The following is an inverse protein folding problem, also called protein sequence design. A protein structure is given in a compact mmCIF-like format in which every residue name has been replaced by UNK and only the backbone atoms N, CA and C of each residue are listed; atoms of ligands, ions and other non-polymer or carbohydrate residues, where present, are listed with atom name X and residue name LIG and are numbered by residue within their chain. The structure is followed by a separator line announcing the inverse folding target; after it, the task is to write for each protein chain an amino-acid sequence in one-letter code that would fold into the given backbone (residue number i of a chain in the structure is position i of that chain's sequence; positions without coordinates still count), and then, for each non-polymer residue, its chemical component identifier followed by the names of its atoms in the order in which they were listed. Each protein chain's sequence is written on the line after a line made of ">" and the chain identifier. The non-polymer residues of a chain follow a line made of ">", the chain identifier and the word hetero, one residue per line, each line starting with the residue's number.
data_IF_911678263223
#
_entry.id   IF_911678263223
#
_cell.length_a   1.000
_cell.length_b   1.000
_cell.length_c   1.000
_cell.angle_alpha   90.00
_cell.angle_beta   90.00
_cell.angle_gamma   90.00
#
_symmetry.space_group_name_H-M   'P 1'
#
loop_
_entity.id
_entity.type
_entity.pdbx_description
1 polymer ?
#
# COMPACT_ATOMS: atom_id res chain seq x y z
N UNK A 1 -12.90 31.74 -3.66
CA UNK A 1 -13.14 31.15 -4.82
C UNK A 1 -13.03 29.72 -4.74
N UNK A 2 -14.36 28.59 -4.93
CA UNK A 2 -14.38 27.44 -4.69
C UNK A 2 -14.26 26.67 -5.89
N UNK A 3 -12.67 26.56 -6.07
CA UNK A 3 -12.25 25.74 -6.84
C UNK A 3 -13.48 24.17 -6.92
N UNK A 4 -13.83 23.64 -7.94
CA UNK A 4 -14.47 22.65 -8.33
C UNK A 4 -13.53 21.47 -7.86
N UNK A 5 -14.07 20.75 -6.94
CA UNK A 5 -12.99 19.75 -6.51
C UNK A 5 -13.59 18.74 -7.72
N UNK A 6 -12.00 18.17 -8.35
CA UNK A 6 -12.64 17.04 -9.48
C UNK A 6 -12.82 16.02 -8.50
N UNK A 7 -14.33 16.03 -8.94
CA UNK A 7 -15.09 14.30 -8.69
C UNK A 7 -14.26 13.25 -8.93
N UNK A 8 -13.66 13.17 -10.01
CA UNK A 8 -12.67 12.42 -10.61
C UNK A 8 -11.87 11.22 -9.39
N UNK A 9 -11.31 11.90 -8.43
CA UNK A 9 -10.33 11.57 -7.52
C UNK A 9 -11.35 10.79 -6.35
N UNK A 10 -12.34 10.64 -6.35
CA UNK A 10 -13.08 10.09 -5.68
C UNK A 10 -13.19 8.17 -5.09
N UNK A 11 -12.88 7.90 -3.85
CA UNK A 11 -12.41 6.54 -3.82
C UNK A 11 -13.71 6.03 -4.72
N UNK A 12 -13.64 4.93 -5.67
CA UNK A 12 -14.69 4.36 -6.51
C UNK A 12 -15.59 3.31 -5.47
N UNK A 13 -16.62 3.87 -4.69
CA UNK A 13 -17.39 2.71 -4.63
C UNK A 13 -17.57 1.70 -6.29
N UNK A 14 -17.13 0.92 -6.06
CA UNK A 14 -17.32 -0.36 -6.95
C UNK A 14 -18.64 -0.80 -6.92
N UNK A 15 -18.68 -1.13 -7.73
CA UNK A 15 -20.28 -2.11 -8.67
C UNK A 15 -20.60 -3.58 -7.39
N UNK A 16 -18.87 -3.86 -6.98
CA UNK A 16 -18.45 -5.30 -6.20
C UNK A 16 -18.87 -4.43 -4.99
N UNK A 17 -18.89 -3.74 -4.16
CA UNK A 17 -18.54 -3.05 -3.07
C UNK A 17 -20.35 -2.76 -2.48
N UNK A 18 -21.09 -2.86 -3.88
CA UNK A 18 -22.67 -2.63 -3.65
C UNK A 18 -23.23 -3.25 -2.90
N UNK A 19 -22.18 -4.44 -3.34
CA UNK A 19 -23.01 -6.15 -2.98
C UNK A 19 -23.14 -6.43 -1.61
N UNK A 20 -22.46 -5.80 -1.15
CA UNK A 20 -22.17 -5.84 0.67
C UNK A 20 -23.25 -4.95 1.28
N UNK A 21 -23.94 -4.33 0.45
CA UNK A 21 -24.89 -3.17 1.05
C UNK A 21 -26.17 -4.17 2.05
N UNK A 22 -26.72 -4.64 1.47
CA UNK A 22 -27.65 -5.71 1.91
C UNK A 22 -27.91 -6.62 1.60
N UNK A 23 -28.08 -7.81 3.15
CA UNK A 23 -28.83 -9.23 2.69
C UNK A 23 -29.08 -9.48 1.23
N UNK A 24 -29.02 -10.41 1.18
CA UNK A 24 -29.89 -11.01 -0.49
C UNK A 24 -29.80 -10.49 -1.84
N UNK A 25 -28.82 -9.53 -2.03
CA UNK A 25 -28.52 -8.42 -3.01
C UNK A 25 -27.66 -9.79 -3.62
N UNK A 26 -28.02 -9.84 -5.29
CA UNK A 26 -27.40 -11.16 -5.77
C UNK A 26 -27.34 -10.36 -7.32
N UNK A 27 -25.60 -10.42 -7.76
CA UNK A 27 -25.45 -10.48 -8.87
C UNK A 27 -26.53 -11.77 -9.63
N UNK A 28 -26.58 -11.45 -11.09
CA UNK A 28 -27.23 -11.86 -12.19
C UNK A 28 -26.32 -11.72 -13.41
N UNK A 29 -26.40 -13.21 -14.06
CA UNK A 29 -25.75 -13.53 -14.93
C UNK A 29 -24.62 -13.13 -15.32
N UNK A 30 -23.58 -12.35 -15.98
CA UNK A 30 -22.10 -12.74 -16.09
C UNK A 30 -21.55 -11.75 -14.94
N UNK A 31 -20.18 -12.23 -14.26
CA UNK A 31 -19.27 -10.66 -13.80
C UNK A 31 -18.75 -10.22 -14.45
N UNK A 32 -19.35 -9.20 -15.08
CA UNK A 32 -18.85 -7.90 -16.31
C UNK A 32 -19.03 -6.55 -15.39
N UNK A 33 -18.23 -5.75 -15.98
CA UNK A 33 -18.16 -4.31 -15.37
C UNK A 33 -18.48 -3.93 -13.58
N UNK A 34 -17.78 -5.42 -13.05
CA UNK A 34 -17.81 -5.23 -10.98
C UNK A 34 -16.66 -4.36 -10.86
N UNK A 35 -15.80 -3.70 -11.59
CA UNK A 35 -14.60 -2.57 -11.21
C UNK A 35 -15.09 -1.33 -11.31
N UNK A 36 -16.53 -1.22 -11.95
CA UNK A 36 -16.98 0.24 -12.37
C UNK A 36 -17.30 1.31 -11.34
N UNK A 37 -16.83 2.45 -11.47
CA UNK A 37 -17.47 3.45 -10.55
C UNK A 37 -18.96 3.68 -10.30
N UNK A 38 -19.47 3.65 -8.90
CA UNK A 38 -20.87 3.81 -9.03
C UNK A 38 -20.69 5.24 -8.15
N UNK A 39 -21.75 6.47 -8.81
CA UNK A 39 -21.37 7.71 -8.23
C UNK A 39 -22.53 8.25 -7.52
N UNK A 40 -23.63 7.77 -7.93
CA UNK A 40 -25.02 8.02 -7.71
C UNK A 40 -25.96 7.34 -8.15
N UNK A 41 -27.10 6.87 -7.31
CA UNK A 41 -28.21 5.82 -7.40
C UNK A 41 -29.28 6.49 -8.12
N UNK A 42 -30.13 6.28 -9.16
CA UNK A 42 -30.88 6.72 -9.51
C UNK A 42 -32.62 5.76 -9.93
N UNK A 43 -33.79 5.80 -9.27
CA UNK A 43 -34.62 5.22 -9.42
C UNK A 43 -34.94 5.95 -10.92
N UNK A 44 -35.82 4.66 -11.96
CA UNK A 44 -36.42 5.12 -13.62
C UNK A 44 -36.99 3.80 -13.47
N UNK A 45 -38.40 3.70 -13.85
CA UNK A 45 -38.85 3.10 -15.06
C UNK A 45 -39.53 3.33 -16.09
N UNK A 46 -38.88 4.58 -16.52
CA UNK A 46 -39.15 5.00 -18.02
C UNK A 46 -38.43 3.96 -19.06
N UNK A 47 -38.79 3.74 -19.62
CA UNK A 47 -38.33 2.72 -21.08
C UNK A 47 -37.10 3.32 -21.62
N UNK A 48 -36.75 4.70 -21.68
CA UNK A 48 -35.83 5.60 -21.58
C UNK A 48 -35.36 6.52 -20.85
N UNK A 49 -34.29 6.03 -19.80
CA UNK A 49 -33.77 7.04 -18.95
C UNK A 49 -32.60 7.74 -19.02
N UNK A 50 -32.40 8.02 -20.37
CA UNK A 50 -31.27 8.09 -20.52
C UNK A 50 -30.71 9.92 -21.05
N UNK A 51 -32.10 10.47 -20.74
CA UNK A 51 -31.55 11.86 -20.47
C UNK A 51 -31.71 12.46 -19.21
N UNK A 52 -32.04 11.81 -18.49
CA UNK A 52 -31.77 12.17 -16.78
C UNK A 52 -30.85 11.45 -16.32
N UNK A 53 -29.52 11.09 -16.95
CA UNK A 53 -28.79 10.69 -16.67
C UNK A 53 -27.32 11.53 -17.27
N UNK A 54 -26.42 11.04 -16.09
CA UNK A 54 -24.86 11.65 -16.37
C UNK A 54 -23.53 10.48 -16.72
N UNK A 55 -24.11 9.36 -16.77
CA UNK A 55 -23.17 8.32 -16.25
C UNK A 55 -22.42 8.10 -15.43
N UNK A 56 -22.55 6.70 -15.12
CA UNK A 56 -22.24 6.32 -13.45
C UNK A 56 -22.64 6.07 -12.50
N UNK A 57 -23.74 6.06 -13.11
CA UNK A 57 -25.20 5.65 -12.37
C UNK A 57 -25.34 4.21 -11.81
N UNK A 58 -25.66 3.95 -10.79
CA UNK A 58 -26.56 2.79 -10.23
C UNK A 58 -28.17 2.88 -10.77
N UNK A 59 -28.70 2.55 -11.54
CA UNK A 59 -29.96 2.53 -12.08
C UNK A 59 -30.92 1.54 -11.63
N UNK A 60 -31.86 2.11 -10.27
CA UNK A 60 -32.89 1.10 -9.78
C UNK A 60 -34.08 1.01 -10.91
N UNK A 61 -34.73 0.00 -11.00
CA UNK A 61 -35.96 -0.40 -11.57
C UNK A 61 -36.76 -1.64 -11.02
N UNK A 62 -38.35 -1.31 -11.05
CA UNK A 62 -39.15 -2.37 -10.51
C UNK A 62 -39.19 -3.14 -11.51
N UNK A 63 -39.45 -2.33 -12.77
CA UNK A 63 -39.47 -3.12 -13.78
C UNK A 63 -41.04 -3.25 -14.81
N UNK A 64 -41.80 -2.28 -14.14
CA UNK A 64 -43.34 -1.62 -15.03
C UNK A 64 -43.40 -1.81 -16.28
N UNK A 65 -42.16 -1.32 -16.85
CA UNK A 65 -42.39 -1.15 -18.18
C UNK A 65 -41.68 -2.13 -19.08
N UNK A 66 -41.21 -3.29 -18.27
CA UNK A 66 -40.00 -4.54 -18.70
C UNK A 66 -40.79 -5.76 -19.36
N UNK A 67 -42.08 -5.76 -19.37
CA UNK A 67 -42.88 -6.65 -19.74
C UNK A 67 -42.35 -7.89 -21.25
N UNK A 68 -41.31 -7.11 -22.06
CA UNK A 68 -41.23 -8.22 -22.76
C UNK A 68 -39.69 -8.01 -23.07
N UNK A 69 -39.44 -8.48 -24.16
CA UNK A 69 -37.98 -9.07 -24.07
C UNK A 69 -37.62 -7.52 -25.01
N UNK A 70 -38.32 -6.94 -25.76
CA UNK A 70 -38.18 -5.95 -26.80
C UNK A 70 -37.64 -4.60 -25.95
N UNK A 71 -39.30 -4.28 -24.71
CA UNK A 71 -39.06 -4.04 -23.83
C UNK A 71 -37.37 -3.59 -23.52
N UNK A 72 -37.26 -5.01 -22.48
CA UNK A 72 -36.10 -5.36 -21.78
C UNK A 72 -34.87 -4.43 -22.65
N UNK A 73 -34.94 -4.91 -24.21
CA UNK A 73 -33.70 -4.44 -25.34
C UNK A 73 -33.34 -3.02 -24.62
N UNK A 74 -34.65 -2.22 -25.25
CA UNK A 74 -34.75 -1.16 -25.44
C UNK A 74 -34.07 -0.24 -24.06
N UNK A 75 -34.88 -0.73 -22.94
CA UNK A 75 -34.44 -0.12 -21.82
C UNK A 75 -32.54 0.05 -21.95
N UNK A 76 -32.21 -1.46 -21.46
CA UNK A 76 -30.59 -1.38 -21.36
C UNK A 76 -29.90 -1.01 -22.58
N UNK A 77 -30.63 -1.02 -24.08
CA UNK A 77 -29.47 -0.23 -24.78
C UNK A 77 -29.84 1.48 -24.80
N UNK A 78 -31.07 2.22 -24.70
CA UNK A 78 -30.76 3.56 -23.83
C UNK A 78 -29.89 3.65 -22.72
N UNK A 79 -30.30 3.09 -22.32
CA UNK A 79 -28.85 3.07 -20.56
C UNK A 79 -27.51 2.75 -21.16
N UNK A 80 -27.20 1.87 -22.16
CA UNK A 80 -25.81 2.48 -21.90
C UNK A 80 -25.42 3.08 -23.16
N UNK A 81 -25.58 3.61 -24.01
CA UNK A 81 -25.37 5.53 -24.19
C UNK A 81 -25.28 6.67 -23.07
N UNK A 82 -25.63 6.29 -22.03
CA UNK A 82 -24.80 7.16 -20.88
C UNK A 82 -23.64 6.57 -20.42
N UNK A 83 -23.74 5.44 -20.09
CA UNK A 83 -22.24 4.74 -19.83
C UNK A 83 -22.80 4.03 -17.77
N UNK A 84 -23.60 3.79 -17.70
CA UNK A 84 -24.34 2.88 -16.11
C UNK A 84 -23.37 2.63 -15.42
N UNK A 85 -23.33 2.61 -14.12
CA UNK A 85 -22.79 1.90 -13.42
C UNK A 85 -22.91 0.31 -13.53
N UNK A 86 -24.45 0.09 -13.12
CA UNK A 86 -25.15 -1.27 -13.31
C UNK A 86 -26.51 -0.66 -13.02
N UNK A 87 -27.03 -2.37 -12.93
CA UNK A 87 -28.58 -2.21 -13.33
C UNK A 87 -29.09 -2.56 -12.14
N UNK A 88 -30.08 -2.19 -11.21
CA UNK A 88 -30.58 -2.95 -9.64
C UNK A 88 -31.98 -3.42 -10.24
N UNK A 89 -32.22 -3.95 -10.22
CA UNK A 89 -33.75 -4.88 -10.81
C UNK A 89 -34.60 -5.32 -9.59
N UNK A 90 -35.48 -4.38 -8.79
CA UNK A 90 -36.29 -4.90 -7.62
C UNK A 90 -37.46 -6.28 -8.07
N UNK A 91 -36.45 -7.35 -7.54
CA UNK A 91 -37.60 -7.98 -7.33
C UNK A 91 -38.80 -8.23 -6.43
N UNK A 92 -39.92 -9.12 -6.86
CA UNK A 92 -40.97 -9.61 -6.20
C UNK A 92 -41.81 -7.91 -6.08
N UNK A 93 -41.75 -6.93 -6.73
CA UNK A 93 -42.54 -6.12 -7.99
C UNK A 93 -43.45 -6.41 -8.73
N UNK A 94 -43.21 -6.65 -9.67
CA UNK A 94 -43.47 -6.77 -11.10
C UNK A 94 -42.84 -8.46 -11.40
N UNK A 95 -41.99 -9.04 -11.03
CA UNK A 95 -41.45 -10.12 -12.04
C UNK A 95 -40.62 -11.06 -10.18
N UNK A 96 -40.59 -12.11 -10.37
CA UNK A 96 -40.24 -13.08 -9.22
C UNK A 96 -38.69 -13.11 -9.03
N UNK A 97 -37.83 -12.38 -10.16
CA UNK A 97 -36.79 -12.86 -10.74
C UNK A 97 -36.25 -11.52 -11.88
N UNK A 98 -35.30 -10.78 -12.01
CA UNK A 98 -35.00 -10.35 -13.14
C UNK A 98 -35.25 -11.13 -14.24
N UNK A 99 -36.00 -10.28 -15.45
CA UNK A 99 -36.06 -11.02 -16.76
C UNK A 99 -35.03 -11.42 -17.35
N UNK A 100 -34.90 -13.01 -18.03
CA UNK A 100 -34.02 -13.08 -18.68
C UNK A 100 -33.40 -12.32 -20.13
N UNK A 101 -34.12 -12.03 -20.46
CA UNK A 101 -34.15 -10.30 -21.56
C UNK A 101 -33.14 -9.32 -21.39
N UNK A 102 -33.47 -9.07 -19.99
CA UNK A 102 -32.63 -7.81 -19.71
C UNK A 102 -31.22 -8.06 -19.15
N UNK A 103 -30.96 -9.35 -18.67
CA UNK A 103 -30.03 -9.88 -18.09
C UNK A 103 -29.08 -10.08 -18.94
N UNK A 104 -29.84 -10.66 -19.95
CA UNK A 104 -28.95 -11.27 -21.32
C UNK A 104 -28.33 -9.78 -22.44
N UNK A 105 -29.27 -8.82 -22.29
CA UNK A 105 -28.79 -8.03 -22.99
C UNK A 105 -27.68 -6.91 -22.19
N UNK A 106 -27.78 -7.11 -21.03
CA UNK A 106 -27.21 -6.09 -19.95
C UNK A 106 -25.66 -6.46 -20.12
N UNK A 107 -25.80 -8.11 -20.09
CA UNK A 107 -24.37 -8.88 -20.17
C UNK A 107 -23.66 -8.46 -21.83
N UNK A 108 -24.67 -8.33 -23.15
CA UNK A 108 -24.15 -8.39 -24.55
C UNK A 108 -23.30 -7.20 -24.18
N UNK A 109 -23.97 -5.72 -23.55
CA UNK A 109 -23.19 -5.03 -23.12
C UNK A 109 -22.37 -4.72 -21.99
N UNK A 110 -22.24 -5.58 -21.72
CA UNK A 110 -21.15 -5.75 -20.54
C UNK A 110 -21.95 -5.02 -19.06
N UNK A 111 -22.73 -4.51 -19.09
CA UNK A 111 -23.63 -3.67 -17.60
C UNK A 111 -24.01 -5.02 -16.94
N UNK A 112 -23.37 -5.11 -15.79
CA UNK A 112 -23.82 -5.80 -14.17
C UNK A 112 -25.25 -5.85 -14.10
N UNK A 113 -25.70 -6.10 -13.75
CA UNK A 113 -27.15 -6.31 -13.65
C UNK A 113 -27.52 -7.35 -11.65
N UNK A 114 -28.07 -6.66 -10.65
CA UNK A 114 -28.24 -7.03 -9.66
C UNK A 114 -29.90 -7.31 -8.90
N UNK A 115 -30.24 -7.94 -8.29
CA UNK A 115 -31.60 -8.48 -7.96
C UNK A 115 -31.52 -7.53 -6.80
N UNK A 116 -32.80 -6.95 -6.38
CA UNK A 116 -32.61 -5.95 -5.27
C UNK A 116 -33.88 -6.64 -4.35
N UNK A 117 -33.85 -7.72 -3.48
CA UNK A 117 -35.04 -8.02 -2.38
C UNK A 117 -35.63 -7.50 -1.90
N UNK A 118 -36.76 -7.15 -1.44
CA UNK A 118 -38.12 -6.46 -0.82
C UNK A 118 -37.13 -5.78 0.44
N UNK A 119 -36.25 -6.25 0.98
CA UNK A 119 -36.05 -5.71 2.45
C UNK A 119 -34.57 -4.47 1.94
N UNK A 120 -34.31 -4.39 0.87
CA UNK A 120 -33.40 -3.56 0.73
C UNK A 120 -33.83 -2.36 -0.17
N UNK A 121 -34.82 -1.55 0.27
CA UNK A 121 -35.48 -0.49 0.07
C UNK A 121 -34.59 0.73 -1.14
N UNK A 122 -34.87 0.92 -2.04
CA UNK A 122 -34.54 1.81 -3.03
C UNK A 122 -33.35 3.18 -1.99
N UNK A 123 -33.91 3.76 -1.31
CA UNK A 123 -33.60 5.15 -0.67
C UNK A 123 -32.11 4.32 -0.21
N UNK A 124 -32.32 2.86 0.51
CA UNK A 124 -30.68 2.58 1.47
C UNK A 124 -29.69 3.18 0.28
N UNK A 125 -29.72 2.53 -1.09
CA UNK A 125 -28.79 2.88 -1.78
C UNK A 125 -28.13 4.63 -1.99
N UNK A 126 -29.67 5.18 -2.18
CA UNK A 126 -29.46 6.62 -2.52
C UNK A 126 -28.64 7.41 -1.23
N UNK A 127 -29.29 6.73 -0.21
CA UNK A 127 -28.71 7.51 1.09
C UNK A 127 -26.89 6.59 1.52
N UNK A 128 -26.98 5.99 1.26
CA UNK A 128 -25.06 5.08 1.40
C UNK A 128 -24.73 5.73 0.87
N UNK A 129 -24.42 6.26 -0.99
CA UNK A 129 -23.94 7.16 -1.46
C UNK A 129 -23.58 8.35 -1.29
N UNK A 130 -24.98 9.23 -1.02
CA UNK A 130 -24.95 10.36 -0.35
C UNK A 130 -23.81 10.32 0.69
N UNK A 131 -24.39 9.70 1.73
CA UNK A 131 -23.28 9.86 2.83
C UNK A 131 -21.82 9.41 2.77
N UNK A 132 -21.43 8.19 1.85
CA UNK A 132 -19.85 8.64 0.96
C UNK A 132 -19.53 9.06 0.96
N UNK A 133 -20.45 10.03 -0.39
CA UNK A 133 -19.95 11.35 -0.53
C UNK A 133 -19.06 12.82 0.33
N UNK A 134 -20.54 12.65 1.17
CA UNK A 134 -19.90 13.86 2.57
C UNK A 134 -18.72 13.36 2.91
N UNK A 135 -19.10 12.48 3.39
CA UNK A 135 -17.76 11.70 4.14
C UNK A 135 -16.14 11.72 3.40
N UNK A 136 -16.04 11.32 1.90
CA UNK A 136 -14.72 11.62 1.20
C UNK A 136 -14.83 13.00 0.90
N UNK A 137 -15.58 14.08 1.12
CA UNK A 137 -15.24 15.29 0.81
C UNK A 137 -14.68 15.77 2.19
N UNK A 138 -15.10 15.17 3.40
CA UNK A 138 -14.76 16.01 5.07
C UNK A 138 -13.18 15.29 4.57
N UNK A 139 -13.15 14.17 4.16
CA UNK A 139 -11.74 13.19 4.25
C UNK A 139 -10.68 13.64 3.50
N UNK A 140 -11.04 14.42 2.22
CA UNK A 140 -10.27 15.76 1.55
C UNK A 140 -9.57 16.90 2.33
N UNK A 141 -10.71 17.99 2.44
CA UNK A 141 -10.56 18.83 3.30
C UNK A 141 -9.84 18.97 4.48
N UNK A 142 -10.11 17.67 5.55
CA UNK A 142 -9.15 17.12 6.39
C UNK A 142 -7.90 16.64 6.26
N UNK A 143 -7.56 16.16 5.36
CA UNK A 143 -6.10 15.97 4.33
C UNK A 143 -5.63 17.02 4.42
N UNK A 144 -6.28 18.29 3.47
CA UNK A 144 -6.06 19.43 2.92
C UNK A 144 -5.33 20.50 4.43
N UNK A 145 -6.21 20.37 5.64
CA UNK A 145 -5.81 21.12 6.76
C UNK A 145 -4.39 19.72 7.42
N UNK A 146 -4.64 18.82 7.27
CA UNK A 146 -3.11 17.96 7.80
C UNK A 146 -1.97 18.40 7.01
N UNK A 147 -2.34 18.74 5.58
CA UNK A 147 -0.84 19.01 4.59
C UNK A 147 -0.29 20.28 5.15
N UNK A 148 -1.50 21.41 5.48
CA UNK A 148 -1.35 22.61 5.95
C UNK A 148 -0.22 22.56 7.20
N UNK A 149 -0.95 21.73 8.26
CA UNK A 149 -0.53 21.64 9.41
C UNK A 149 0.92 20.91 9.17
N UNK A 150 1.62 20.16 8.44
CA UNK A 150 2.76 19.13 8.10
C UNK A 150 3.54 19.93 7.96
N UNK A 151 3.11 21.00 6.84
CA UNK A 151 4.45 22.06 6.27
C UNK A 151 4.23 22.94 6.91
N UNK A 152 3.74 23.37 8.00
CA UNK A 152 3.58 24.48 8.89
C UNK A 152 3.33 25.25 8.12
N UNK A 153 2.36 25.73 7.38
CA UNK A 153 1.14 26.75 6.98
C UNK A 153 0.45 27.17 7.76
N UNK A 154 -0.41 26.09 8.81
CA UNK A 154 -1.27 26.26 9.90
C UNK A 154 -0.73 26.03 10.68
N UNK A 155 -1.50 26.28 11.84
CA UNK A 155 -0.96 25.86 13.68
C UNK A 155 -1.87 24.47 13.40
N UNK A 156 -1.47 23.87 14.62
CA UNK A 156 -2.06 22.59 14.83
C UNK A 156 -3.73 22.61 15.06
N UNK A 157 -4.02 24.39 15.88
CA UNK A 157 -5.14 24.39 16.38
C UNK A 157 -6.30 24.60 15.32
N UNK A 158 -5.90 24.42 13.84
CA UNK A 158 -6.21 24.36 12.98
C UNK A 158 -7.17 22.88 12.61
N UNK A 159 -6.85 22.15 13.19
CA UNK A 159 -7.23 20.78 13.50
C UNK A 159 -8.65 20.49 14.55
N UNK A 160 -7.86 21.15 15.70
CA UNK A 160 -8.29 21.32 16.69
C UNK A 160 -10.18 21.54 16.69
N UNK A 161 -10.48 23.02 15.67
CA UNK A 161 -11.52 23.65 15.30
C UNK A 161 -12.17 22.77 14.51
N UNK A 162 -11.80 21.55 14.08
CA UNK A 162 -12.46 20.10 13.35
C UNK A 162 -12.95 18.99 14.05
N UNK A 163 -11.48 18.46 14.92
CA UNK A 163 -11.74 17.69 15.68
C UNK A 163 -11.03 17.96 17.40
N UNK A 164 -11.97 18.25 17.97
CA UNK A 164 -12.43 18.80 19.57
C UNK A 164 -11.50 17.62 20.24
N UNK A 165 -11.72 16.46 20.00
CA UNK A 165 -10.59 15.21 20.74
C UNK A 165 -9.29 15.68 20.48
N UNK A 166 -8.73 16.15 19.70
CA UNK A 166 -7.35 15.77 19.82
C UNK A 166 -7.03 16.70 21.13
N UNK A 167 -7.32 17.56 21.50
CA UNK A 167 -7.02 17.86 22.84
C UNK A 167 -7.14 17.02 24.01
N UNK A 168 -5.46 17.26 24.64
CA UNK A 168 -5.00 16.66 25.20
C UNK A 168 -3.82 15.19 24.88
N UNK A 169 -3.33 14.58 26.00
CA UNK A 169 -2.59 13.03 25.30
C UNK A 169 -2.68 12.36 24.59
N UNK A 170 -2.02 10.92 24.47
CA UNK A 170 -2.05 9.83 24.12
C UNK A 170 -2.68 10.29 22.39
N UNK A 171 -2.10 10.95 21.71
CA UNK A 171 -2.46 11.19 20.33
C UNK A 171 -1.59 10.30 19.68
N UNK A 172 -1.97 9.60 18.24
CA UNK A 172 -1.60 8.65 17.60
C UNK A 172 -1.82 8.95 16.20
N UNK A 173 -0.89 9.12 15.05
CA UNK A 173 -1.46 9.17 13.45
C UNK A 173 -1.08 7.94 13.02
N UNK A 174 -2.24 7.40 11.95
CA UNK A 174 -1.56 5.83 11.70
C UNK A 174 -1.88 6.60 10.59
N UNK A 175 -0.88 6.15 9.69
CA UNK A 175 -0.92 5.83 7.74
C UNK A 175 -1.66 4.63 7.38
N UNK A 176 -2.16 4.96 6.20
CA UNK A 176 -2.78 3.88 5.36
C UNK A 176 -2.43 4.19 3.89
N UNK A 177 -2.03 3.02 3.39
CA UNK A 177 -1.56 3.03 1.88
C UNK A 177 -2.85 3.05 1.04
N UNK A 178 -3.99 2.94 1.53
CA UNK A 178 -5.14 2.97 0.56
C UNK A 178 -6.21 4.00 1.19
N UNK A 179 -7.22 4.61 0.39
CA UNK A 179 -8.41 5.18 0.69
C UNK A 179 -9.19 4.08 0.82
N UNK A 180 -9.45 2.91 0.60
CA UNK A 180 -10.16 1.87 0.88
C UNK A 180 -10.48 1.58 2.48
N UNK A 181 -10.84 1.94 3.63
CA UNK A 181 -11.11 1.56 5.08
C UNK A 181 -12.03 0.50 5.27
N UNK A 182 -12.18 -0.22 4.11
CA UNK A 182 -13.00 -1.59 4.17
C UNK A 182 -12.20 -2.34 5.31
N UNK A 183 -13.13 -3.18 6.47
CA UNK A 183 -12.47 -3.99 7.42
C UNK A 183 -11.61 -3.19 8.59
N UNK A 184 -10.86 -1.84 8.07
CA UNK A 184 -10.20 -0.94 9.07
C UNK A 184 -11.58 -0.63 10.55
N UNK A 185 -11.27 -0.80 11.61
CA UNK A 185 -11.95 -0.54 12.84
C UNK A 185 -11.48 0.65 13.66
N UNK A 186 -12.10 1.82 13.28
CA UNK A 186 -11.89 3.07 13.67
C UNK A 186 -12.24 3.32 15.09
N UNK A 187 -12.16 4.06 15.81
CA UNK A 187 -12.26 4.23 17.39
C UNK A 187 -12.90 5.36 17.06
N UNK A 188 -13.51 5.86 17.90
CA UNK A 188 -14.94 6.78 17.71
C UNK A 188 -14.06 8.49 17.91
N UNK A 189 -13.47 8.23 18.36
CA UNK A 189 -12.20 9.77 18.07
C UNK A 189 -11.21 9.36 17.08
N UNK A 190 -11.48 10.17 16.16
CA UNK A 190 -10.85 9.85 15.21
C UNK A 190 -11.48 11.15 13.98
N UNK A 191 -10.20 11.64 13.26
CA UNK A 191 -10.17 12.41 12.45
C UNK A 191 -9.64 11.46 10.97
N UNK A 192 -10.10 11.21 10.45
CA UNK A 192 -9.43 10.76 8.51
C UNK A 192 -9.11 11.73 7.92
N UNK A 193 -7.79 11.75 7.18
CA UNK A 193 -7.35 12.65 6.18
C UNK A 193 -6.90 12.02 5.35
N UNK A 194 -7.72 12.36 3.80
CA UNK A 194 -6.91 11.41 3.07
C UNK A 194 -5.99 12.54 1.92
N UNK A 195 -5.06 12.46 1.91
CA UNK A 195 -3.61 12.95 0.99
C UNK A 195 -3.45 12.77 -0.25
N UNK A 196 -4.77 11.68 -1.07
CA UNK A 196 -4.51 11.39 -2.23
C UNK A 196 -3.99 10.08 -2.46
N UNK A 197 -2.50 9.88 -2.07
CA UNK A 197 -2.18 8.33 -2.19
C UNK A 197 -1.88 7.66 -0.75
N UNK A 198 -2.24 8.25 -0.29
CA UNK A 198 -2.32 7.46 1.34
C UNK A 198 -3.68 8.53 2.22
N UNK A 199 -3.67 7.87 3.55
CA UNK A 199 -5.02 7.68 4.23
C UNK A 199 -4.36 8.04 5.63
N UNK A 200 -4.50 9.13 6.20
CA UNK A 200 -3.72 9.56 8.13
C UNK A 200 -4.87 9.43 8.32
N UNK A 201 -4.93 8.55 9.96
CA UNK A 201 -6.08 9.07 10.90
C UNK A 201 -5.65 9.25 12.08
N UNK A 202 -5.78 10.44 12.33
CA UNK A 202 -5.42 11.06 13.81
C UNK A 202 -6.30 10.69 14.76
N UNK A 203 -6.18 10.09 15.79
CA UNK A 203 -6.94 8.97 16.84
C UNK A 203 -6.75 8.79 18.24
N UNK A 204 -7.22 8.72 19.01
CA UNK A 204 -7.09 8.48 20.42
C UNK A 204 -7.70 6.69 20.08
N UNK A 205 -6.99 6.11 21.20
CA UNK A 205 -7.38 4.71 21.34
C UNK A 205 -6.79 3.37 20.43
N UNK A 206 -7.85 2.89 20.03
CA UNK A 206 -6.78 1.24 19.53
C UNK A 206 -8.37 1.33 17.90
N UNK A 207 -6.66 1.58 17.10
CA UNK A 207 -7.37 1.31 15.63
C UNK A 207 -6.71 -0.38 15.24
N UNK A 208 -7.82 -0.30 14.51
CA UNK A 208 -6.94 -1.83 14.24
C UNK A 208 -7.46 -2.23 12.72
N UNK A 209 -6.34 -2.71 11.98
CA UNK A 209 -5.88 -2.87 10.89
C UNK A 209 -5.93 -4.35 10.29
N UNK A 210 -6.79 -4.85 8.81
CA UNK A 210 -6.67 -6.04 8.86
C UNK A 210 -5.05 -6.13 8.54
N UNK A 211 -5.19 -7.58 8.35
CA UNK A 211 -3.66 -8.09 8.77
C UNK A 211 -2.78 -7.98 7.03
N UNK A 212 -3.66 -8.02 6.23
CA UNK A 212 -3.14 -7.71 4.82
C UNK A 212 -2.71 -6.08 4.28
N UNK A 213 -3.11 -5.09 5.59
CA UNK A 213 -3.51 -3.83 5.23
C UNK A 213 -1.83 -3.46 5.29
N UNK A 214 -1.00 -3.11 4.64
CA UNK A 214 0.35 -2.03 5.26
C UNK A 214 -0.22 -0.82 5.60
N UNK A 215 0.39 -0.93 6.68
CA UNK A 215 0.32 0.49 7.96
C UNK A 215 1.75 1.12 8.64
N UNK A 216 1.22 2.45 8.72
CA UNK A 216 2.32 2.23 10.01
C UNK A 216 1.92 3.57 11.18
N UNK A 217 2.05 3.07 12.41
CA UNK A 217 1.87 4.00 12.96
C UNK A 217 2.74 4.65 13.80
N UNK A 218 2.52 6.08 13.94
CA UNK A 218 3.50 7.34 15.17
C UNK A 218 3.81 6.86 16.24
N UNK A 219 4.63 7.21 16.93
CA UNK A 219 4.74 7.71 18.33
C UNK A 219 3.24 7.88 18.83
N UNK A 220 3.16 8.32 20.18
CA UNK A 220 2.14 8.79 21.10
C UNK A 220 2.86 10.44 21.24
N UNK A 221 2.20 11.59 21.26
CA UNK A 221 1.85 13.18 21.70
C UNK A 221 0.77 13.63 21.94
N UNK A 222 1.15 15.00 22.54
CA UNK A 222 0.25 15.86 22.33
C UNK A 222 -0.30 17.03 21.34
N UNK A 223 -1.73 17.30 21.63
CA UNK A 223 -1.44 18.44 19.81
C UNK A 223 -0.42 19.37 19.20
N UNK A 224 0.64 20.19 19.98
CA UNK A 224 2.05 20.25 19.59
C UNK A 224 2.82 19.82 18.95
N UNK A 225 2.51 18.48 19.06
CA UNK A 225 3.47 17.36 18.45
C UNK A 225 2.77 16.75 17.11
N UNK A 226 1.45 17.21 16.82
CA UNK A 226 0.92 17.01 15.66
C UNK A 226 1.59 16.93 14.55
N UNK A 227 2.32 18.07 14.14
CA UNK A 227 3.39 18.14 12.88
C UNK A 227 4.76 16.85 12.68
N UNK A 228 5.16 16.16 14.32
CA UNK A 228 5.97 15.73 14.45
C UNK A 228 5.18 14.28 14.26
N UNK A 229 3.96 13.67 14.48
CA UNK A 229 3.18 12.54 14.83
C UNK A 229 2.84 12.21 12.99
N UNK A 230 2.37 13.25 12.29
CA UNK A 230 2.21 13.30 11.16
C UNK A 230 3.15 13.26 10.26
N UNK A 231 4.37 13.16 10.25
CA UNK A 231 5.70 13.00 9.58
C UNK A 231 6.44 12.07 10.27
N UNK A 232 6.28 11.46 11.26
CA UNK A 232 6.75 10.09 11.90
C UNK A 232 6.17 8.87 11.11
N UNK A 233 4.21 9.13 11.01
CA UNK A 233 3.84 8.36 10.85
C UNK A 233 4.41 8.20 9.24
N UNK A 234 4.06 9.33 8.05
CA UNK A 234 4.26 9.09 6.80
C UNK A 234 5.80 8.60 6.62
N UNK A 235 6.68 8.72 7.25
CA UNK A 235 8.21 7.84 6.78
C UNK A 235 7.90 6.56 7.66
N UNK A 236 7.43 6.27 8.97
CA UNK A 236 6.77 4.68 8.93
C UNK A 236 6.59 4.10 7.58
N UNK A 237 5.41 5.12 7.30
CA UNK A 237 4.57 3.79 5.96
C UNK A 237 5.66 4.16 5.00
N UNK A 238 6.22 4.93 4.44
CA UNK A 238 7.31 4.88 3.65
C UNK A 238 8.32 3.51 3.74
N UNK A 239 8.44 3.27 5.28
CA UNK A 239 9.06 1.95 5.15
C UNK A 239 8.48 0.62 5.37
N UNK A 240 7.23 0.90 5.61
CA UNK A 240 6.37 -0.29 5.73
C UNK A 240 6.07 -0.70 4.43
N UNK A 241 5.83 0.15 3.10
CA UNK A 241 5.53 0.20 1.89
C UNK A 241 7.01 -0.72 1.07
N UNK A 242 8.41 -0.41 1.85
CA UNK A 242 8.75 -0.90 1.05
C UNK A 242 9.24 -2.49 1.86
N UNK A 243 8.87 -2.78 3.06
CA UNK A 243 8.82 -4.02 3.65
C UNK A 243 7.86 -4.87 3.68
N UNK A 244 6.76 -4.33 2.42
CA UNK A 244 5.56 -5.45 2.20
C UNK A 244 5.46 -5.67 4.11
N UNK A 245 5.47 -5.04 5.61
CA UNK A 245 4.99 -5.29 6.32
C UNK A 245 4.48 -3.71 7.09
N UNK A 246 3.74 -3.86 8.56
CA UNK A 246 3.61 -2.72 9.03
C UNK A 246 4.65 -1.89 10.12
N UNK A 247 4.97 -1.29 9.99
CA UNK A 247 5.96 -0.23 10.46
C UNK A 247 5.05 0.24 11.66
N UNK A 248 6.48 0.84 12.65
CA UNK A 248 5.59 1.89 13.94
C UNK A 248 6.65 2.95 13.80
N UNK A 249 6.43 3.96 14.33
CA UNK A 249 8.12 4.51 14.35
C UNK A 249 8.76 4.46 15.48
N UNK A 250 9.20 3.52 16.35
CA UNK A 250 10.08 2.92 16.33
C UNK A 250 11.23 2.17 15.49
N UNK A 251 10.59 1.39 14.59
CA UNK A 251 11.38 1.05 13.67
C UNK A 251 11.79 2.48 12.74
N UNK A 252 11.91 3.81 13.08
CA UNK A 252 12.58 4.68 12.40
C UNK A 252 13.81 4.61 13.21
N UNK A 253 14.07 4.24 14.81
CA UNK A 253 14.97 4.34 15.44
C UNK A 253 16.49 3.12 14.75
N UNK A 254 16.66 3.36 13.38
CA UNK A 254 17.75 2.88 12.73
C UNK A 254 18.82 3.88 11.94
N UNK A 255 19.56 3.52 11.61
CA UNK A 255 20.56 3.92 10.59
C UNK A 255 20.29 3.52 9.16
N UNK A 256 19.28 2.23 9.19
CA UNK A 256 18.92 2.32 7.76
C UNK A 256 17.20 3.68 7.67
N UNK A 257 16.64 3.38 8.39
CA UNK A 257 15.50 4.32 8.34
C UNK A 257 16.13 5.30 8.42
N UNK A 258 16.65 5.80 9.08
CA UNK A 258 17.02 7.45 8.67
C UNK A 258 17.72 8.04 8.06
N UNK A 259 18.79 7.14 7.24
CA UNK A 259 19.41 7.34 5.52
C UNK A 259 18.20 7.58 4.84
N UNK A 260 16.70 6.53 4.66
CA UNK A 260 16.21 6.44 3.90
C UNK A 260 15.52 7.77 3.75
N UNK A 261 15.05 8.08 5.08
CA UNK A 261 14.31 9.81 5.30
C UNK A 261 14.82 11.30 5.07
N UNK A 262 16.25 10.96 4.83
CA UNK A 262 16.93 12.26 4.51
C UNK A 262 16.85 12.48 3.33
N UNK A 263 16.88 13.29 2.93
CA UNK A 263 16.76 13.78 1.23
C UNK A 263 17.91 13.24 0.80
N UNK A 264 17.76 12.89 -0.56
CA UNK A 264 19.35 12.77 -1.21
C UNK A 264 20.48 13.64 -1.55
N UNK A 265 20.12 14.79 -1.51
CA UNK A 265 21.78 16.12 -1.18
C UNK A 265 22.31 15.74 -0.04
N UNK A 266 21.41 15.19 1.08
CA UNK A 266 22.18 15.29 2.41
C UNK A 266 23.27 14.08 2.22
N UNK A 267 23.05 12.82 1.84
CA UNK A 267 24.20 11.83 1.49
C UNK A 267 24.40 12.23 0.13
N UNK A 268 24.77 12.96 -0.74
CA UNK A 268 25.11 13.20 -1.27
C UNK A 268 27.09 12.86 -1.49
N UNK A 269 27.09 14.05 -0.15
CA UNK A 269 29.11 14.09 0.53
C UNK A 269 29.50 12.57 0.67
N UNK A 270 28.41 12.06 1.24
CA UNK A 270 28.95 10.43 1.37
C UNK A 270 29.12 9.71 0.26
N UNK A 271 28.23 10.05 -0.57
CA UNK A 271 28.57 8.68 -2.11
C UNK A 271 29.65 9.43 -2.37
N UNK A 272 29.90 10.82 -3.04
CA UNK A 272 31.32 11.35 -3.23
C UNK A 272 32.53 10.95 -3.04
N UNK A 273 32.34 11.08 -1.73
CA UNK A 273 33.88 10.56 -1.31
C UNK A 273 34.02 9.34 -0.52
N UNK A 274 33.32 8.49 -0.05
CA UNK A 274 33.25 7.25 0.58
C UNK A 274 32.42 6.14 -0.56
N UNK A 275 31.93 6.32 -1.11
CA UNK A 275 31.08 5.18 -2.01
C UNK A 275 31.48 5.01 -3.67
N UNK A 276 31.72 6.31 -4.05
CA UNK A 276 32.61 6.52 -5.61
C UNK A 276 33.91 6.05 -5.42
N UNK A 277 35.15 6.30 -4.43
CA UNK A 277 35.89 5.68 -4.34
C UNK A 277 36.65 4.72 -4.63
N UNK A 278 35.60 3.78 -4.06
CA UNK A 278 35.41 2.12 -3.88
C UNK A 278 34.79 1.76 -5.34
N UNK A 279 33.65 2.01 -5.50
CA UNK A 279 33.22 1.91 -7.12
C UNK A 279 34.04 2.20 -8.07
N UNK A 280 34.80 2.96 -8.08
CA UNK A 280 35.75 3.17 -9.39
C UNK A 280 36.98 1.84 -8.81
N UNK A 281 37.55 1.92 -7.83
CA UNK A 281 38.09 0.78 -7.18
C UNK A 281 38.04 -0.59 -7.65
N UNK A 282 36.83 -0.80 -7.58
CA UNK A 282 36.48 -2.33 -7.81
C UNK A 282 35.94 -2.46 -9.49
N UNK A 283 35.70 -1.81 -10.01
CA UNK A 283 35.75 -1.68 -11.62
C UNK A 283 37.13 -1.66 -12.15
N UNK A 284 37.90 -1.19 -11.63
CA UNK A 284 38.91 -0.80 -11.97
C UNK A 284 40.12 -2.15 -12.02
N UNK A 285 40.01 -2.44 -11.29
CA UNK A 285 40.77 -3.60 -10.47
C UNK A 285 40.17 -5.48 -10.32
N UNK A 286 39.11 -5.37 -11.05
CA UNK A 286 37.90 -6.64 -10.26
C UNK A 286 38.09 -6.96 -9.11
N UNK A 287 37.59 -5.95 -7.80
CA UNK A 287 37.71 -6.00 -6.55
C UNK A 287 36.06 -6.34 -5.95
N UNK A 288 35.71 -6.67 -4.91
CA UNK A 288 34.59 -6.59 -4.16
C UNK A 288 34.76 -5.42 -2.67
N UNK A 289 35.28 -4.53 -2.47
CA UNK A 289 35.36 -3.51 -1.74
C UNK A 289 33.84 -3.20 -1.07
N UNK A 290 33.00 -2.86 -2.12
CA UNK A 290 31.66 -2.53 -1.96
C UNK A 290 31.03 -3.80 -0.87
N UNK A 291 31.19 -4.63 -1.89
CA UNK A 291 30.36 -6.13 -1.27
C UNK A 291 30.81 -6.77 -0.26
N UNK A 292 32.52 -6.50 0.03
CA UNK A 292 33.10 -6.75 1.74
C UNK A 292 32.37 -5.37 2.79
N UNK A 293 32.31 -4.53 2.22
CA UNK A 293 32.00 -3.59 3.27
C UNK A 293 30.09 -3.79 3.38
N UNK A 294 29.30 -4.09 2.61
CA UNK A 294 27.94 -4.91 2.68
C UNK A 294 28.04 -5.87 3.57
N UNK A 295 28.71 -6.82 3.19
CA UNK A 295 28.88 -8.01 4.36
C UNK A 295 29.02 -7.64 5.40
N UNK A 296 30.51 -6.80 5.94
CA UNK A 296 30.65 -6.77 7.25
C UNK A 296 29.59 -5.87 8.40
N UNK A 297 28.68 -5.09 7.50
CA UNK A 297 27.84 -4.60 8.18
C UNK A 297 26.64 -5.71 9.01
N UNK A 298 26.13 -6.29 7.92
CA UNK A 298 25.37 -7.53 8.15
C UNK A 298 26.04 -8.61 9.14
N UNK A 299 27.41 -8.28 9.34
CA UNK A 299 27.84 -9.02 10.68
C UNK A 299 28.24 -8.45 11.79
N UNK A 300 27.90 -6.61 11.52
CA UNK A 300 28.41 -6.03 13.10
C UNK A 300 29.36 -5.33 13.07
N UNK A 301 30.13 -5.84 11.49
CA UNK A 301 31.53 -5.57 12.00
C UNK A 301 32.65 -6.63 12.54
N UNK A 302 32.02 -7.63 12.41
CA UNK A 302 32.81 -8.71 12.74
C UNK A 302 33.51 -9.11 11.41
N UNK A 303 34.81 -9.53 11.02
CA UNK A 303 35.86 -9.76 10.13
C UNK A 303 35.69 -10.90 9.96
N UNK A 304 35.82 -12.22 11.37
CA UNK A 304 35.36 -13.34 11.25
C UNK A 304 34.20 -13.79 10.64
N UNK A 305 32.95 -13.47 10.89
CA UNK A 305 31.72 -13.50 10.67
C UNK A 305 31.73 -13.19 9.16
N UNK A 306 32.38 -12.02 8.64
CA UNK A 306 32.43 -11.57 7.08
C UNK A 306 33.40 -12.61 6.46
N UNK A 307 34.31 -12.63 6.91
CA UNK A 307 35.31 -14.02 6.17
C UNK A 307 34.51 -15.12 5.87
N UNK A 308 33.74 -15.79 7.08
CA UNK A 308 32.83 -17.12 6.97
C UNK A 308 32.01 -16.20 5.97
N UNK A 309 31.42 -15.97 5.55
CA UNK A 309 29.99 -15.20 5.02
C UNK A 309 30.08 -15.40 2.95
N UNK A 310 31.63 -15.01 3.21
CA UNK A 310 31.88 -14.07 1.76
C UNK A 310 33.04 -15.65 1.39
N UNK A 311 33.11 -16.44 2.16
CA UNK A 311 34.22 -18.07 1.90
C UNK A 311 35.47 -17.50 1.96
N UNK A 312 36.15 -16.19 2.59
CA UNK A 312 37.20 -15.82 2.06
C UNK A 312 38.13 -15.67 3.47
N UNK A 313 39.74 -15.84 3.89
CA UNK A 313 39.99 -16.01 5.30
C UNK A 313 40.06 -14.65 5.96
N UNK A 314 40.01 -14.50 7.05
CA UNK A 314 40.11 -13.09 7.72
C UNK A 314 41.07 -12.29 7.29
N UNK A 315 42.38 -12.67 6.94
CA UNK A 315 43.56 -11.80 6.55
C UNK A 315 43.03 -11.49 5.36
N UNK A 316 42.59 -11.62 4.49
CA UNK A 316 41.78 -11.18 3.11
C UNK A 316 40.76 -9.91 3.08
N UNK A 317 39.95 -10.18 4.27
CA UNK A 317 39.06 -9.63 4.60
C UNK A 317 39.67 -8.17 5.30
N UNK A 318 40.54 -8.27 6.06
CA UNK A 318 41.29 -7.29 6.61
C UNK A 318 42.09 -6.32 6.10
N UNK A 319 42.80 -6.89 4.72
CA UNK A 319 43.73 -6.50 3.45
C UNK A 319 42.83 -5.53 3.10
N UNK A 320 41.43 -6.08 2.49
CA UNK A 320 40.11 -5.59 2.06
C UNK A 320 39.81 -3.87 2.80
N UNK A 321 39.54 -4.12 4.16
CA UNK A 321 39.56 -3.27 4.91
C UNK A 321 40.79 -2.21 5.24
N UNK A 322 41.67 -3.00 5.04
CA UNK A 322 42.87 -2.07 4.83
C UNK A 322 42.47 -0.73 3.54
N UNK A 323 42.45 -1.35 2.95
CA UNK A 323 42.21 -0.68 1.48
C UNK A 323 41.08 0.47 1.27
N UNK A 324 39.74 0.15 1.79
CA UNK A 324 38.66 1.03 1.58
C UNK A 324 38.82 2.25 2.82
N UNK A 325 40.15 1.87 3.86
CA UNK A 325 40.62 2.77 4.99
C UNK A 325 41.58 4.00 3.74
N UNK A 326 42.36 3.59 3.01
CA UNK A 326 43.31 4.38 2.10
C UNK A 326 42.72 4.70 1.20
N UNK A 327 41.68 4.14 0.36
CA UNK A 327 41.31 5.14 -0.65
C UNK A 327 39.81 5.58 0.46
N UNK A 328 39.17 6.04 1.26
CA UNK A 328 38.02 6.71 1.59
C UNK A 328 38.89 7.65 3.09
N UNK A 329 39.80 7.31 3.53
CA UNK A 329 40.20 7.85 4.97
C UNK A 329 39.36 7.20 5.97
N UNK A 330 37.78 6.42 6.20
CA UNK A 330 37.21 5.97 6.97
C UNK A 330 38.05 4.69 7.16
N UNK A 331 38.29 4.59 8.43
CA UNK A 331 38.15 2.97 9.26
C UNK A 331 36.95 1.82 9.49
N UNK A 332 37.20 0.82 8.47
CA UNK A 332 35.66 0.41 8.93
C UNK A 332 36.01 -0.44 10.01
N UNK A 333 36.97 -0.09 11.02
CA UNK A 333 36.79 -1.08 12.49
C UNK A 333 36.21 0.20 13.73
N UNK A 334 35.61 1.21 13.42
CA UNK A 334 35.85 2.73 14.30
C UNK A 334 34.49 2.40 14.04
N UNK A 335 33.59 2.22 14.72
CA UNK A 335 32.03 2.34 15.12
C UNK A 335 31.59 3.90 13.69
N UNK A 336 32.15 4.57 14.01
CA UNK A 336 31.74 6.14 13.85
C UNK A 336 31.82 6.20 12.13
N UNK A 337 33.27 5.64 11.55
CA UNK A 337 33.64 5.79 10.48
C UNK A 337 32.71 4.44 9.90
N UNK A 338 32.34 3.49 10.06
CA UNK A 338 31.61 2.10 9.99
C UNK A 338 30.26 2.77 9.64
N UNK A 339 29.46 3.49 10.30
CA UNK A 339 28.39 4.44 10.22
C UNK A 339 28.03 5.50 8.92
N UNK A 340 29.45 6.11 8.68
CA UNK A 340 29.48 7.11 7.56
C UNK A 340 29.60 6.32 6.60
N UNK A 341 30.69 5.17 6.36
CA UNK A 341 30.80 4.21 5.37
C UNK A 341 29.01 3.52 4.65
N UNK A 342 28.42 3.25 5.86
CA UNK A 342 27.28 2.62 6.12
C UNK A 342 26.24 4.04 5.08
N UNK A 343 26.09 4.58 5.69
CA UNK A 343 25.31 6.01 4.63
C UNK A 343 25.86 6.33 3.45
N UNK A 344 26.64 5.85 2.72
CA UNK A 344 27.36 6.31 1.41
C UNK A 344 26.87 4.83 0.79
N UNK A 345 26.25 3.79 1.26
CA UNK A 345 26.30 2.65 0.21
C UNK A 345 24.55 3.04 -0.46
N UNK A 346 24.65 2.72 -1.68
CA UNK A 346 23.36 2.95 -2.20
C UNK A 346 22.05 2.18 -1.94
N UNK A 347 21.15 2.39 -2.03
CA UNK A 347 19.90 1.80 -1.23
C UNK A 347 19.58 1.17 -2.57
N UNK A 348 19.17 -0.13 -1.79
CA UNK A 348 18.99 -1.52 -2.76
C UNK A 348 17.37 -0.88 -3.18
N UNK A 349 16.63 -0.54 -4.02
CA UNK A 349 15.56 -0.12 -4.13
C UNK A 349 14.76 -1.58 -4.23
N UNK A 350 13.95 -2.08 -3.46
CA UNK A 350 13.36 -3.34 -3.97
C UNK A 350 11.99 -3.04 -5.34
N UNK A 351 13.46 -3.35 -6.54
CA UNK A 351 12.12 -3.19 -7.46
C UNK A 351 10.92 -3.69 -7.35
N UNK A 352 9.85 -2.82 -7.34
CA UNK A 352 8.31 -2.99 -7.63
C UNK A 352 8.15 -3.85 -9.23
N UNK A 353 7.66 -5.20 -9.04
CA UNK A 353 7.19 -6.11 -10.73
C UNK A 353 6.93 -5.48 -11.12
N UNK A 354 7.51 -4.95 -12.53
CA UNK A 354 7.34 -4.55 -13.35
C UNK A 354 8.41 -3.78 -14.33
N UNK A 355 9.54 -4.64 -14.75
CA UNK A 355 10.23 -4.38 -16.25
C UNK A 355 11.33 -4.71 -15.91
N UNK A 356 12.10 -6.30 -16.54
CA UNK A 356 12.92 -6.76 -16.99
C UNK A 356 13.58 -6.12 -18.13
N UNK A 357 14.78 -5.38 -17.59
CA UNK A 357 15.67 -5.19 -18.76
C UNK A 357 17.05 -4.88 -18.51
N UNK A 358 17.92 -5.99 -18.77
CA UNK A 358 19.53 -6.22 -18.66
C UNK A 358 20.25 -6.71 -17.79
N UNK A 359 19.69 -7.79 -17.11
CA UNK A 359 20.35 -8.97 -16.83
C UNK A 359 21.51 -9.27 -17.69
N UNK A 360 22.72 -9.19 -17.17
CA UNK A 360 24.52 -9.71 -17.75
C UNK A 360 24.37 -10.54 -17.35
N UNK A 361 24.02 -11.44 -17.93
CA UNK A 361 24.39 -13.54 -17.92
C UNK A 361 25.98 -13.39 -17.41
N UNK A 362 26.57 -14.02 -16.37
CA UNK A 362 27.12 -14.24 -15.42
C UNK A 362 27.47 -16.26 -15.36
N UNK A 363 28.34 -16.68 -16.44
CA UNK A 363 27.84 -18.06 -16.89
C UNK A 363 27.74 -19.11 -15.44
N UNK A 364 27.31 -20.13 -15.56
CA UNK A 364 27.69 -21.09 -14.18
C UNK A 364 28.50 -21.79 -14.23
N UNK A 365 29.23 -21.54 -13.05
CA UNK A 365 30.71 -21.93 -12.35
C UNK A 365 30.20 -23.50 -12.27
N UNK A 366 31.66 -24.51 -12.54
CA UNK A 366 31.30 -25.84 -12.47
C UNK A 366 31.12 -26.46 -11.68
N UNK A 367 31.03 -27.48 -11.20
CA UNK A 367 30.74 -28.24 -9.97
C UNK A 367 31.94 -28.94 -9.86
N UNK A 368 32.25 -28.37 -8.11
CA UNK A 368 33.24 -28.94 -7.24
C UNK A 368 32.93 -30.35 -6.62
N UNK A 369 33.86 -31.23 -6.78
CA UNK A 369 33.92 -32.62 -6.50
C UNK A 369 33.69 -32.69 -4.77
N UNK A 370 32.99 -33.30 -3.95
CA UNK A 370 32.80 -33.95 -2.77
C UNK A 370 34.35 -34.38 -2.25
N UNK A 371 34.62 -34.33 -1.24
CA UNK A 371 35.73 -35.04 -0.58
C UNK A 371 35.18 -36.21 -0.21
N UNK A 372 35.97 -37.61 -0.51
CA UNK A 372 35.28 -38.59 0.47
C UNK A 372 35.89 -38.24 1.70
N UNK A 373 35.25 -39.29 2.57
CA UNK A 373 35.03 -39.55 3.90
C UNK A 373 35.86 -40.99 4.29
N UNK A 374 36.96 -40.79 5.37
CA UNK A 374 37.61 -41.76 5.69
C UNK A 374 36.42 -43.08 6.64
N UNK A 375 36.45 -44.40 5.36
CA UNK A 375 35.86 -45.20 6.63
C UNK A 375 36.55 -46.06 7.47
N UNK A 376 36.64 -45.70 8.67
CA UNK A 376 36.68 -46.40 9.92
C UNK A 376 36.03 -47.03 11.36
N UNK A 377 35.24 -47.84 11.20
CA UNK A 377 34.65 -48.99 12.08
C UNK A 377 35.91 -49.26 12.86
N UNK A 378 35.50 -48.96 14.54
CA UNK A 378 36.27 -49.86 15.84
C UNK A 378 35.87 -51.59 15.82
N UNK A 379 37.20 -52.03 15.72
CA UNK A 379 37.28 -53.41 15.70
C UNK A 379 37.01 -53.53 17.20
N UNK A 380 36.45 -54.04 17.41
CA UNK A 380 35.83 -55.27 19.03
C UNK A 380 36.66 -56.45 18.88
N UNK A 381 37.88 -56.57 19.63
CA UNK A 381 38.25 -57.61 20.02
C UNK A 381 38.39 -57.69 21.47
N UNK A 382 37.05 -58.37 22.18
CA UNK A 382 37.32 -58.92 23.62
C UNK A 382 38.10 -60.65 23.44
N UNK A 383 39.22 -60.30 24.11
CA UNK A 383 39.55 -61.74 25.09
C UNK A 383 39.17 -61.82 26.27
N UNK A 384 38.34 -62.70 26.38
CA UNK A 384 38.26 -63.15 27.72
C UNK A 384 38.64 -64.76 27.67
N UNK A 385 39.82 -64.55 28.50
CA UNK A 385 40.01 -66.04 29.11
C UNK A 385 39.74 -65.34 30.45
N UNK A 386 38.90 -66.10 31.03
CA UNK A 386 38.07 -67.42 31.30
C UNK A 386 36.79 -67.50 30.60
#
# INVERSE_FOLDING_TARGET
>A
MTAALDDSAAPAIRVLDVLGWAEGLRLVGRPVGLERRVRWAQASDLLDPSPYLRGGELVLVTGLLLRDARACAQFVTALAATGPAAIGYAVHVVHDCAPDALVSEANRLGIPVFEIPPTAPFILFTERLARERVLYRERRENGYLVELVRTGRARPDALLARAPFLDGADLEVTGLQTGDLSGVDLPEQALVADLGDEVLVLHRGTLRCPASLVHAVSGRGEPQDVPRLIQQALDALALARTRQLPATAADLASLDSLSRCLPAGYLQPFREFLYQPLARYDRLHDADLVVTLEELLHCDGSVTACGRRMFLHANTVRKRLRRIHALTGKNPAVPTDLAALALALPRTEVAGSGQVVGATTRSPAKPVPLPAWPTGAPSTSTRASA
#
